data_IF_391161935211
#
_entry.id   IF_391161935211
#
_cell.length_a   1.000
_cell.length_b   1.000
_cell.length_c   1.000
_cell.angle_alpha   90.00
_cell.angle_beta   90.00
_cell.angle_gamma   90.00
#
_symmetry.space_group_name_H-M   'P 1'
#
loop_
_entity.id
_entity.type
_entity.pdbx_description
1 polymer ?
#
# COMPACT_ATOMS: atom_id res chain seq x y z
N UNK A 1 -22.15 1.29 25.42
CA UNK A 1 -22.67 0.38 24.67
C UNK A 1 -21.36 -0.05 23.83
N UNK A 2 -20.29 0.30 23.29
CA UNK A 2 -19.01 -0.11 22.61
C UNK A 2 -17.94 -0.83 23.68
N UNK A 3 -18.33 -0.48 24.85
CA UNK A 3 -17.44 -1.01 25.52
C UNK A 3 -17.44 -2.32 26.00
N UNK A 4 -18.72 -2.60 26.25
CA UNK A 4 -19.09 -4.35 26.26
C UNK A 4 -18.76 -5.07 24.82
N UNK A 5 -18.45 -4.80 23.82
CA UNK A 5 -17.94 -5.35 22.51
C UNK A 5 -16.24 -5.54 22.56
N UNK A 6 -15.54 -4.55 22.98
CA UNK A 6 -14.37 -4.22 22.62
C UNK A 6 -13.41 -4.14 24.23
N UNK A 7 -14.32 -3.85 25.02
CA UNK A 7 -13.71 -3.41 26.67
C UNK A 7 -12.52 -2.79 26.66
N UNK A 8 -11.66 -2.48 25.96
CA UNK A 8 -10.79 -1.24 25.77
C UNK A 8 -10.86 -0.29 24.24
N UNK A 9 -10.16 0.97 25.11
CA UNK A 9 -10.30 1.56 24.10
C UNK A 9 -8.78 1.24 22.72
N UNK A 10 -8.02 0.63 23.26
CA UNK A 10 -6.30 -0.24 22.59
C UNK A 10 -7.04 -0.85 22.01
N UNK A 11 -8.14 -1.86 22.41
CA UNK A 11 -9.07 -2.99 21.76
C UNK A 11 -9.62 -2.66 20.52
N UNK A 12 -10.61 -1.56 20.65
CA UNK A 12 -10.81 -0.96 19.45
C UNK A 12 -10.36 -0.59 18.86
N UNK A 13 -9.36 -0.37 19.13
CA UNK A 13 -8.30 0.87 18.23
C UNK A 13 -7.12 -0.39 17.34
N UNK A 14 -7.07 -1.40 17.58
CA UNK A 14 -6.52 -2.43 17.12
C UNK A 14 -7.32 -3.70 15.95
N UNK A 15 -8.53 -3.11 16.60
CA UNK A 15 -9.68 -4.48 15.76
C UNK A 15 -10.33 -3.02 14.72
N UNK A 16 -9.78 -1.65 14.61
CA UNK A 16 -10.23 -0.89 13.20
C UNK A 16 -9.04 -0.96 12.55
N UNK A 17 -7.81 -1.37 13.00
CA UNK A 17 -6.96 -1.33 12.19
C UNK A 17 -6.38 -2.49 11.21
N UNK A 18 -7.06 -3.67 11.53
CA UNK A 18 -7.29 -4.87 11.11
C UNK A 18 -8.20 -4.58 10.36
N UNK A 19 -9.45 -4.68 10.93
CA UNK A 19 -10.55 -4.14 9.61
C UNK A 19 -10.22 -3.55 8.33
N UNK A 20 -9.72 -2.75 8.39
CA UNK A 20 -9.27 -1.57 7.53
C UNK A 20 -8.06 -2.04 6.83
N UNK A 21 -7.26 -2.50 7.12
CA UNK A 21 -6.03 -3.14 6.88
C UNK A 21 -7.13 -4.70 5.89
N UNK A 22 -7.78 -5.31 6.53
CA UNK A 22 -8.26 -6.69 5.60
C UNK A 22 -9.16 -6.05 5.20
N UNK A 23 -9.90 -5.17 4.75
CA UNK A 23 -10.79 -4.28 3.65
C UNK A 23 -9.76 -4.36 2.45
N UNK A 24 -8.72 -3.56 2.77
CA UNK A 24 -8.21 -3.32 1.51
C UNK A 24 -7.59 -4.86 1.13
N UNK A 25 -6.62 -5.65 1.52
CA UNK A 25 -6.14 -6.93 1.44
C UNK A 25 -6.93 -7.67 0.12
N UNK A 26 -8.14 -8.09 1.23
CA UNK A 26 -9.36 -9.23 0.52
C UNK A 26 -10.18 -8.35 -0.51
N UNK A 27 -10.01 -7.02 -1.36
CA UNK A 27 -10.11 -6.48 -2.48
C UNK A 27 -8.94 -6.91 -3.74
N UNK A 28 -8.09 -6.54 -3.25
CA UNK A 28 -6.51 -7.08 -3.57
C UNK A 28 -6.82 -8.81 -3.76
N UNK A 29 -7.22 -9.30 -3.07
CA UNK A 29 -7.15 -11.22 -3.18
C UNK A 29 -8.45 -11.41 -4.25
N UNK A 30 -9.39 -10.43 -4.33
CA UNK A 30 -10.31 -10.87 -5.10
C UNK A 30 -10.15 -10.49 -6.83
N UNK A 31 -9.38 -9.46 -6.68
CA UNK A 31 -9.04 -8.73 -8.46
C UNK A 31 -7.95 -8.75 -8.43
N UNK A 32 -6.92 -8.81 -7.83
CA UNK A 32 -5.36 -9.34 -8.85
C UNK A 32 -5.35 -10.21 -9.48
N UNK A 33 -4.78 -9.96 -10.79
CA UNK A 33 -4.79 -10.82 -11.73
C UNK A 33 -3.37 -11.29 -11.56
N UNK A 34 -3.21 -12.47 -10.70
CA UNK A 34 -1.69 -13.12 -10.62
C UNK A 34 -1.51 -13.67 -11.64
N UNK A 35 -1.91 -13.23 -13.01
CA UNK A 35 -1.01 -14.37 -14.43
C UNK A 35 -0.05 -13.36 -14.80
N UNK A 36 -0.66 -11.64 -14.08
CA UNK A 36 0.43 -10.75 -14.86
C UNK A 36 1.78 -10.98 -13.98
N UNK A 37 2.87 -11.07 -14.88
CA UNK A 37 4.41 -11.18 -14.21
C UNK A 37 4.92 -9.59 -14.08
N UNK A 38 4.56 -8.80 -15.25
CA UNK A 38 5.55 -7.63 -15.10
C UNK A 38 5.02 -6.84 -13.55
N UNK A 39 6.60 -6.32 -13.42
CA UNK A 39 6.58 -6.06 -11.98
C UNK A 39 5.63 -4.53 -12.28
N UNK A 40 5.59 -3.55 -12.50
CA UNK A 40 5.29 -2.21 -12.58
C UNK A 40 4.15 -2.77 -13.01
N UNK A 41 3.56 -3.47 -14.01
CA UNK A 41 2.07 -3.47 -14.41
C UNK A 41 1.43 -4.47 -13.34
N UNK A 42 1.91 -4.92 -12.18
CA UNK A 42 1.18 -5.78 -10.60
C UNK A 42 1.23 -4.64 -10.32
N UNK A 43 2.26 -3.89 -10.00
CA UNK A 43 1.97 -2.47 -8.69
C UNK A 43 0.64 -1.52 -9.04
N UNK A 44 0.36 -1.35 -10.36
CA UNK A 44 -0.75 -0.66 -11.31
C UNK A 44 -1.75 -0.96 -10.83
N UNK A 45 -1.87 -2.87 -11.17
CA UNK A 45 -3.29 -3.38 -10.97
C UNK A 45 -3.69 -3.35 -8.77
N UNK A 46 -2.76 -3.20 -8.57
CA UNK A 46 -2.67 -3.45 -7.01
C UNK A 46 -2.86 -1.89 -6.45
N UNK A 47 -2.59 -0.88 -7.29
CA UNK A 47 -2.22 0.20 -6.70
C UNK A 47 -4.05 0.74 -7.10
N UNK A 48 -4.50 0.52 -8.23
CA UNK A 48 -5.62 0.62 -8.85
C UNK A 48 -6.69 0.40 -8.10
N UNK A 49 -6.82 -1.14 -7.59
CA UNK A 49 -8.09 -1.65 -6.49
C UNK A 49 -7.38 -0.84 -5.27
N UNK A 50 -6.28 -0.60 -4.83
CA UNK A 50 -6.29 0.13 -3.36
C UNK A 50 -6.94 1.46 -3.70
N UNK A 51 -6.99 1.97 -4.75
CA UNK A 51 -7.40 3.42 -5.08
C UNK A 51 -9.50 3.47 -4.60
N UNK A 52 -9.59 2.05 -5.66
CA UNK A 52 -11.02 2.32 -5.31
C UNK A 52 -11.44 1.84 -4.22
N UNK A 53 -10.75 0.88 -3.30
CA UNK A 53 -11.43 0.83 -1.76
C UNK A 53 -11.14 2.15 -1.54
N UNK A 54 -10.51 3.58 -1.50
CA UNK A 54 -9.48 4.35 -0.91
C UNK A 54 -11.22 5.47 -1.18
N UNK A 55 -11.80 5.39 -2.62
CA UNK A 55 -12.43 6.19 -2.98
C UNK A 55 -14.05 5.75 -2.43
N UNK A 56 -14.45 4.48 -2.23
CA UNK A 56 -15.20 3.82 -1.64
C UNK A 56 -15.37 4.15 0.18
N UNK A 57 -14.23 4.35 0.71
CA UNK A 57 -13.91 4.45 2.17
C UNK A 57 -13.25 5.51 2.50
N UNK A 58 -13.26 6.93 2.31
CA UNK A 58 -12.34 7.95 2.52
C UNK A 58 -11.72 8.36 3.89
N UNK A 59 -12.61 7.48 4.70
CA UNK A 59 -11.80 7.09 6.46
C UNK A 59 -11.06 6.41 6.57
N UNK A 60 -10.85 4.88 5.53
CA UNK A 60 -9.68 3.91 5.76
C UNK A 60 -8.28 5.09 5.86
N UNK A 61 -8.17 5.35 4.34
CA UNK A 61 -6.56 6.02 4.05
C UNK A 61 -6.07 6.96 5.48
N UNK A 62 -7.21 7.80 6.09
CA UNK A 62 -6.64 8.73 7.06
C UNK A 62 -6.32 8.09 8.37
N UNK A 63 -7.07 6.87 8.43
CA UNK A 63 -7.34 6.22 9.45
C UNK A 63 -5.98 4.98 9.79
N UNK A 64 -5.34 4.45 8.66
CA UNK A 64 -4.51 4.05 8.31
C UNK A 64 -2.80 4.66 8.01
N UNK A 65 -3.15 6.05 7.85
CA UNK A 65 -2.09 6.46 8.01
C UNK A 65 -1.20 7.25 9.47
N UNK A 66 -2.93 7.45 10.26
CA UNK A 66 -2.09 7.35 11.44
C UNK A 66 -1.39 6.53 12.17
N UNK A 67 -1.35 5.19 11.72
CA UNK A 67 -0.56 4.05 12.73
C UNK A 67 0.63 4.23 12.50
N UNK A 68 1.36 4.75 11.00
CA UNK A 68 2.78 4.86 11.06
C UNK A 68 3.13 6.00 11.68
N UNK A 69 2.73 6.87 12.63
CA UNK A 69 3.25 7.86 13.23
C UNK A 69 3.23 7.43 14.69
N UNK A 70 2.06 6.29 15.04
CA UNK A 70 1.62 6.01 16.18
C UNK A 70 3.09 5.99 17.21
N UNK A 71 3.33 6.49 17.99
CA UNK A 71 4.24 6.33 19.20
C UNK A 71 4.10 5.75 20.89
N UNK A 72 2.84 5.89 20.87
CA UNK A 72 2.31 5.00 22.29
C UNK A 72 2.88 3.33 22.07
N UNK A 73 3.54 3.41 23.39
CA UNK A 73 4.23 1.93 23.74
C UNK A 73 3.07 1.05 24.13
N UNK A 74 1.85 1.33 24.37
CA UNK A 74 0.88 0.50 24.57
C UNK A 74 0.33 -0.43 23.52
N UNK A 75 0.27 0.30 22.29
CA UNK A 75 0.24 -0.50 21.37
C UNK A 75 1.36 -0.56 19.65
N UNK A 76 2.53 -0.39 20.15
CA UNK A 76 3.62 0.09 19.37
C UNK A 76 3.69 -1.36 18.50
N UNK A 77 4.47 -2.36 19.44
CA UNK A 77 4.38 -3.91 18.82
C UNK A 77 3.28 -4.17 18.48
N UNK A 78 2.18 -4.21 19.00
CA UNK A 78 0.92 -4.88 18.29
C UNK A 78 0.56 -4.09 16.79
N UNK A 79 0.74 -2.81 16.44
CA UNK A 79 0.93 -2.42 15.29
C UNK A 79 2.35 -2.65 14.41
N UNK A 80 3.59 -2.55 14.76
CA UNK A 80 4.62 -3.18 14.10
C UNK A 80 4.00 -4.44 13.32
N UNK A 81 3.76 -5.65 14.19
CA UNK A 81 3.24 -6.85 13.54
C UNK A 81 2.09 -6.64 12.70
N UNK A 82 1.15 -6.05 13.19
CA UNK A 82 0.41 -5.61 11.69
C UNK A 82 0.91 -5.03 10.58
N UNK A 83 1.60 -4.36 10.83
CA UNK A 83 2.45 -3.47 9.51
C UNK A 83 3.26 -4.74 8.87
N UNK A 84 3.56 -5.29 9.49
CA UNK A 84 4.70 -6.72 9.03
C UNK A 84 3.91 -7.96 8.25
N UNK A 85 2.77 -8.00 9.06
CA UNK A 85 1.96 -8.47 7.62
C UNK A 85 1.61 -7.93 6.69
N UNK A 86 1.06 -6.59 6.26
CA UNK A 86 0.88 -5.83 5.12
C UNK A 86 2.11 -5.74 4.38
N UNK A 87 3.22 -5.99 4.67
CA UNK A 87 4.34 -5.92 3.97
C UNK A 87 4.46 -6.99 3.19
N UNK A 88 4.42 -8.49 4.25
CA UNK A 88 4.25 -9.45 3.62
C UNK A 88 3.42 -9.55 2.68
N UNK A 89 1.91 -9.16 2.89
CA UNK A 89 0.98 -9.62 1.65
C UNK A 89 1.48 -8.55 0.23
N UNK A 90 2.17 -7.48 0.83
CA UNK A 90 2.66 -6.44 -0.37
C UNK A 90 3.61 -7.23 -1.22
N UNK A 91 4.42 -7.64 -0.95
CA UNK A 91 5.67 -8.70 -1.04
C UNK A 91 5.07 -9.23 -1.96
N UNK A 92 4.41 -10.19 -1.79
CA UNK A 92 3.59 -11.60 -2.07
C UNK A 92 3.02 -11.10 -3.73
N UNK A 93 2.25 -9.92 -3.60
CA UNK A 93 1.72 -8.99 -4.76
C UNK A 93 2.86 -9.06 -5.65
N UNK A 94 3.54 -8.22 -5.23
CA UNK A 94 5.29 -7.92 -6.13
C UNK A 94 5.46 -8.62 -6.64
N UNK A 95 6.22 -9.96 -6.04
CA UNK A 95 7.15 -10.40 -6.39
C UNK A 95 6.62 -11.65 -6.88
N UNK A 96 5.37 -12.65 -6.03
CA UNK A 96 5.24 -14.23 -6.13
C UNK A 96 4.63 -14.24 -7.96
N UNK A 97 5.76 -14.89 -8.43
CA UNK A 97 5.52 -14.89 -9.66
C UNK A 97 6.21 -13.91 -10.80
N UNK A 98 6.80 -13.11 -10.41
CA UNK A 98 7.42 -12.05 -11.16
C UNK A 98 8.12 -12.39 -12.06
N UNK A 99 8.11 -11.46 -13.51
CA UNK A 99 9.03 -12.21 -14.31
C UNK A 99 10.64 -10.54 -13.97
N UNK A 100 11.73 -11.44 -13.15
CA UNK A 100 12.87 -10.23 -13.18
C UNK A 100 13.86 -9.97 -14.01
N UNK A 101 13.48 -10.43 -15.29
CA UNK A 101 14.30 -10.77 -16.50
C UNK A 101 14.06 -9.67 -17.12
N UNK A 102 13.35 -8.32 -17.23
CA UNK A 102 12.78 -7.16 -17.51
C UNK A 102 13.66 -6.35 -16.81
N UNK A 103 14.18 -5.94 -15.37
CA UNK A 103 15.10 -5.35 -15.25
C UNK A 103 16.62 -5.23 -15.58
N UNK A 104 17.02 -3.77 -15.51
CA UNK A 104 18.52 -3.80 -16.09
C UNK A 104 19.53 -4.63 -15.17
N UNK A 105 20.65 -5.34 -15.58
CA UNK A 105 22.00 -5.66 -14.49
C UNK A 105 21.58 -4.77 -13.23
N UNK A 106 22.10 -5.28 -12.14
CA UNK A 106 22.36 -4.23 -10.70
C UNK A 106 21.19 -3.77 -10.51
N UNK A 107 20.31 -3.70 -11.01
CA UNK A 107 18.69 -3.36 -9.89
C UNK A 107 17.63 -4.19 -9.60
N UNK A 108 18.10 -3.80 -7.84
CA UNK A 108 17.17 -4.86 -6.86
C UNK A 108 15.75 -4.09 -7.16
N UNK A 109 14.66 -5.16 -7.65
CA UNK A 109 13.37 -4.61 -7.66
C UNK A 109 13.00 -4.85 -6.51
N UNK A 110 13.37 -4.80 -4.94
CA UNK A 110 13.03 -5.08 -4.04
C UNK A 110 13.54 -3.18 -3.81
N UNK A 111 14.36 -2.78 -4.04
CA UNK A 111 14.81 -1.36 -3.59
C UNK A 111 13.64 -0.65 -4.04
N UNK A 112 13.75 -0.43 -5.67
CA UNK A 112 12.44 -0.24 -6.39
C UNK A 112 10.97 0.05 -6.05
N UNK A 113 10.85 -1.27 -4.99
CA UNK A 113 9.67 -1.39 -4.42
C UNK A 113 9.56 -0.67 -3.14
N UNK A 114 11.00 -0.63 -2.76
CA UNK A 114 10.67 0.14 -1.42
C UNK A 114 11.01 1.92 -1.68
N UNK A 115 11.00 2.20 -2.57
CA UNK A 115 11.06 3.73 -3.56
C UNK A 115 9.77 3.98 -3.89
N UNK A 116 8.62 3.08 -4.31
CA UNK A 116 7.40 3.37 -4.39
C UNK A 116 6.42 3.43 -3.20
N UNK A 117 7.10 2.31 -2.00
CA UNK A 117 6.40 2.31 -1.01
C UNK A 117 6.37 3.86 -0.63
N UNK A 118 7.58 4.43 -0.51
CA UNK A 118 8.12 5.70 0.06
C UNK A 118 7.35 6.60 0.10
N UNK A 119 7.19 6.57 -1.39
CA UNK A 119 6.62 7.45 -2.48
C UNK A 119 4.86 7.67 -2.03
N UNK A 120 4.35 6.71 -1.88
CA UNK A 120 2.72 6.69 -1.04
C UNK A 120 2.94 6.59 -0.06
N UNK A 121 4.24 6.81 0.49
CA UNK A 121 3.68 6.93 2.33
C UNK A 121 3.89 8.82 2.29
N UNK A 122 4.85 9.09 1.56
CA UNK A 122 5.52 10.80 1.76
C UNK A 122 3.73 11.52 1.36
N UNK A 123 3.26 10.49 0.21
CA UNK A 123 1.94 11.52 -0.26
C UNK A 123 1.16 11.36 0.61
N UNK A 124 0.47 10.09 1.37
CA UNK A 124 -0.85 9.39 2.82
C UNK A 124 -0.24 10.85 3.29
N UNK A 125 0.78 11.10 3.88
CA UNK A 125 0.72 12.01 5.25
C UNK A 125 0.81 13.36 4.71
N UNK A 126 1.05 13.95 3.55
CA UNK A 126 0.76 15.23 3.10
C UNK A 126 -0.82 15.25 3.11
N UNK A 127 -1.59 14.12 2.73
CA UNK A 127 -3.14 14.25 2.36
C UNK A 127 -3.90 14.46 3.44
N UNK A 128 -2.94 13.53 4.83
CA UNK A 128 -3.51 13.18 6.04
C UNK A 128 -4.54 14.25 6.97
N UNK A 129 -3.82 15.57 6.68
CA UNK A 129 -3.98 16.75 7.01
C UNK A 129 -4.73 17.80 6.15
N UNK A 130 -4.91 17.34 5.18
CA UNK A 130 -6.29 18.33 4.50
C UNK A 130 -7.69 17.40 4.32
N UNK A 131 -8.77 18.76 4.36
CA UNK A 131 -9.66 18.97 5.04
C UNK A 131 -10.32 17.94 3.29
N UNK A 132 -9.70 18.31 2.07
CA UNK A 132 -10.31 17.44 0.82
C UNK A 132 -8.92 16.73 -0.09
N UNK A 133 -8.80 16.07 -0.45
CA UNK A 133 -7.88 15.31 -1.07
C UNK A 133 -8.33 15.03 -2.52
N UNK A 134 -7.41 15.46 -2.94
CA UNK A 134 -7.41 15.40 -4.82
C UNK A 134 -7.02 13.96 -5.03
N UNK A 135 -7.20 12.80 -4.85
CA UNK A 135 -7.01 11.66 -4.79
C UNK A 135 -6.37 11.02 -6.73
N UNK A 136 -7.31 12.29 -7.64
CA UNK A 136 -7.10 11.80 -8.85
C UNK A 136 -5.30 12.72 -9.12
N UNK A 137 -5.72 13.69 -8.71
CA UNK A 137 -4.01 14.64 -8.69
C UNK A 137 -3.13 13.49 -8.48
N UNK A 138 -3.16 12.76 -6.82
CA UNK A 138 -2.05 11.45 -6.74
C UNK A 138 -2.32 10.50 -7.30
N UNK A 139 -3.31 9.99 -8.04
CA UNK A 139 -2.94 8.83 -8.73
C UNK A 139 -2.15 8.59 -10.09
N UNK A 140 -2.34 10.21 -10.90
CA UNK A 140 -1.98 10.34 -12.01
C UNK A 140 -0.67 10.76 -11.34
N UNK A 141 0.18 11.08 -10.44
CA UNK A 141 1.08 11.40 -10.28
C UNK A 141 2.28 9.75 -9.94
N UNK A 142 1.11 9.40 -9.04
CA UNK A 142 1.71 8.10 -9.18
C UNK A 142 2.58 7.12 -10.30
N UNK A 143 1.03 6.91 -11.07
CA UNK A 143 1.30 6.61 -12.36
C UNK A 143 2.76 7.49 -13.22
N UNK A 144 2.74 8.51 -13.46
CA UNK A 144 4.19 9.27 -14.24
C UNK A 144 5.24 9.01 -12.97
N UNK A 145 5.38 8.18 -11.95
CA UNK A 145 6.37 7.76 -11.27
C UNK A 145 6.51 6.46 -11.64
N UNK A 146 5.52 5.85 -11.57
CA UNK A 146 5.43 4.18 -12.33
C UNK A 146 6.32 4.42 -13.72
N UNK A 147 5.76 4.91 -14.44
CA UNK A 147 6.33 5.17 -15.80
C UNK A 147 7.81 5.75 -15.93
N UNK A 148 8.00 6.81 -15.26
CA UNK A 148 9.50 7.21 -14.66
C UNK A 148 10.42 6.01 -14.46
N UNK A 149 9.99 5.28 -13.39
CA UNK A 149 10.82 4.16 -12.78
C UNK A 149 11.13 2.78 -13.91
N UNK A 150 9.87 2.70 -14.52
CA UNK A 150 9.88 1.53 -15.85
C UNK A 150 10.88 1.76 -16.86
N UNK A 151 10.84 3.26 -17.03
CA UNK A 151 11.68 3.45 -18.56
C UNK A 151 13.17 3.75 -18.16
N UNK A 152 13.26 4.01 -16.99
CA UNK A 152 14.51 3.99 -16.54
C UNK A 152 15.42 2.51 -15.67
N UNK A 153 14.21 1.62 -15.37
CA UNK A 153 14.97 0.58 -14.45
C UNK A 153 14.60 -0.79 -15.57
N UNK A 154 13.61 -0.76 -16.64
CA UNK A 154 13.53 -2.05 -17.32
C UNK A 154 14.60 -2.04 -18.62
N UNK A 155 15.29 -2.72 -19.42
CA UNK A 155 16.05 -3.11 -20.83
C UNK A 155 15.17 -2.62 -21.69
N UNK A 156 15.67 -2.05 -22.61
CA UNK A 156 15.38 -1.11 -23.71
C UNK A 156 14.28 -1.75 -24.15
N UNK A 157 14.55 -3.15 -24.71
CA UNK A 157 13.37 -4.08 -25.32
C UNK A 157 12.22 -4.29 -24.26
N UNK A 158 12.22 -4.19 -23.61
CA UNK A 158 10.66 -3.71 -22.43
C UNK A 158 9.99 -2.57 -22.11
N UNK A 159 10.64 -1.58 -22.70
CA UNK A 159 9.90 -0.17 -22.14
C UNK A 159 8.87 0.08 -23.65
#
# INVERSE_FOLDING_TARGET
MIFHYFGTKKALYLYLIELCGNTIMKEIEEKFDYKVTDFFERIRISSNIKIAVMKKHPAIPSFLTSIYFEANEEVSEDIKTILSKGEGFRSKIAFDGMDYSKFKEGIDPKLVMKMLVCLAEGYMNQISNRKEVDYEAFFKEFEEFIDLLRNNFYKEEYV
#
